data_IF_322131583704
#
_entry.id   IF_322131583704
#
_cell.length_a   1.000
_cell.length_b   1.000
_cell.length_c   1.000
_cell.angle_alpha   90.00
_cell.angle_beta   90.00
_cell.angle_gamma   90.00
#
_symmetry.space_group_name_H-M   'P 1'
#
loop_
_entity.id
_entity.type
_entity.pdbx_description
1 polymer ?
#
# COMPACT_ATOMS: atom_id res chain seq x y z
N UNK A 1 -5.97 12.14 14.92
CA UNK A 1 -5.25 10.99 15.03
C UNK A 1 -3.78 10.60 14.55
N UNK A 2 -3.38 10.21 13.77
CA UNK A 2 -2.10 9.73 12.50
C UNK A 2 -1.10 10.69 13.11
N UNK A 3 -1.05 11.74 13.56
CA UNK A 3 -0.38 13.25 13.49
C UNK A 3 -0.47 13.09 15.21
N UNK A 4 -1.18 12.66 15.89
CA UNK A 4 -0.38 12.73 17.44
C UNK A 4 0.35 11.63 17.66
N UNK A 5 -0.49 10.60 16.83
CA UNK A 5 1.06 9.09 17.25
C UNK A 5 1.88 9.48 16.39
N UNK A 6 2.18 10.50 15.77
CA UNK A 6 3.55 10.60 14.87
C UNK A 6 4.64 11.57 16.13
N UNK A 7 3.96 12.74 16.98
CA UNK A 7 4.27 12.93 17.91
C UNK A 7 4.16 12.62 19.11
N UNK A 8 3.70 11.48 19.66
CA UNK A 8 4.04 10.58 20.50
C UNK A 8 3.18 10.54 21.26
N UNK A 9 1.66 11.17 21.10
CA UNK A 9 0.75 11.40 21.84
C UNK A 9 -0.32 10.54 21.94
N UNK A 10 0.26 9.10 22.49
CA UNK A 10 -0.24 7.46 22.33
C UNK A 10 -1.26 7.56 23.80
N UNK A 11 -0.99 7.90 24.74
CA UNK A 11 -2.42 8.29 25.77
C UNK A 11 -3.35 8.95 25.45
N UNK A 12 -3.56 10.15 25.14
CA UNK A 12 -4.89 10.87 24.73
C UNK A 12 -5.24 10.28 23.33
N UNK A 13 -4.71 9.10 22.95
CA UNK A 13 -5.20 8.99 21.27
C UNK A 13 -5.77 7.49 21.94
N UNK A 14 -5.12 6.78 23.09
CA UNK A 14 -6.42 5.97 23.30
C UNK A 14 -7.83 5.93 23.89
N UNK A 15 -7.81 7.39 24.43
CA UNK A 15 -9.08 7.58 24.57
C UNK A 15 -10.01 8.02 23.69
N UNK A 16 -9.07 8.03 22.08
CA UNK A 16 -10.28 8.50 21.02
C UNK A 16 -10.62 7.38 20.47
N UNK A 17 -10.56 5.96 20.75
CA UNK A 17 -10.38 4.80 19.66
C UNK A 17 -10.86 3.90 20.79
N UNK A 18 -11.73 2.63 20.36
CA UNK A 18 -12.43 1.52 21.32
C UNK A 18 -11.19 1.18 21.94
N UNK A 19 -11.63 0.04 23.24
CA UNK A 19 -9.98 -0.11 23.93
C UNK A 19 -9.47 -1.01 23.16
N UNK A 20 -10.19 -2.36 22.34
CA UNK A 20 -9.58 -3.13 21.69
C UNK A 20 -8.40 -2.66 20.39
N UNK A 21 -9.08 -1.67 19.85
CA UNK A 21 -8.15 -1.03 19.26
C UNK A 21 -7.03 -0.19 19.63
N UNK A 22 -7.31 0.55 20.48
CA UNK A 22 -6.22 1.01 21.45
C UNK A 22 -4.81 -0.14 21.84
N UNK A 23 -5.52 -1.27 22.60
CA UNK A 23 -4.54 -2.53 22.72
C UNK A 23 -3.83 -2.91 21.62
N UNK A 24 -4.50 -2.75 20.61
CA UNK A 24 -3.57 -3.61 19.07
C UNK A 24 -2.65 -2.47 18.44
N UNK A 25 -3.28 -1.06 18.70
CA UNK A 25 -2.04 -0.07 18.40
C UNK A 25 -0.63 -0.01 19.38
N UNK A 26 -0.98 -0.56 20.50
CA UNK A 26 0.19 -0.39 21.65
C UNK A 26 0.75 -1.46 21.13
N UNK A 27 0.38 -2.76 20.76
CA UNK A 27 0.90 -3.96 20.19
C UNK A 27 1.78 -3.63 19.38
N UNK A 28 1.54 -3.07 18.32
CA UNK A 28 1.81 -2.87 17.15
C UNK A 28 2.93 -2.45 17.21
N UNK A 29 2.69 -0.99 17.86
CA UNK A 29 4.19 -0.14 18.53
C UNK A 29 5.38 -0.60 19.14
N UNK A 30 5.11 -1.57 19.94
CA UNK A 30 6.21 -2.00 20.77
C UNK A 30 6.53 -3.22 20.27
N UNK A 31 5.85 -3.66 18.93
CA UNK A 31 6.63 -4.48 17.79
C UNK A 31 7.18 -4.34 17.21
N UNK A 32 7.69 -2.69 17.12
CA UNK A 32 8.42 -1.62 15.58
C UNK A 32 7.46 -2.20 14.68
N UNK A 33 5.95 -2.58 14.69
CA UNK A 33 5.03 -2.57 13.39
C UNK A 33 4.00 -1.68 13.00
N UNK A 34 4.85 -0.17 13.24
CA UNK A 34 3.13 1.16 13.10
C UNK A 34 5.09 1.74 12.23
N UNK A 35 4.08 2.03 10.86
CA UNK A 35 3.86 3.16 9.77
C UNK A 35 3.87 4.06 9.92
N UNK A 36 4.74 5.25 10.74
CA UNK A 36 4.09 6.86 11.14
C UNK A 36 4.84 7.83 10.64
N UNK A 37 6.20 7.64 9.74
CA UNK A 37 7.05 8.50 8.70
C UNK A 37 7.03 7.66 7.86
N UNK A 38 6.91 8.69 6.47
CA UNK A 38 7.05 7.88 5.19
C UNK A 38 8.31 8.76 4.35
N UNK A 39 8.96 9.63 4.99
CA UNK A 39 10.15 9.83 4.39
C UNK A 39 11.36 8.83 3.88
N UNK A 40 10.98 7.34 4.17
CA UNK A 40 11.92 6.41 3.62
C UNK A 40 10.83 6.13 2.06
N UNK A 41 10.12 6.20 1.91
CA UNK A 41 9.70 6.25 0.36
C UNK A 41 10.03 7.60 -0.09
N UNK A 42 10.21 8.56 0.36
CA UNK A 42 10.88 9.89 -0.50
C UNK A 42 11.98 9.33 -0.94
N UNK A 43 13.06 8.68 0.04
CA UNK A 43 14.38 7.85 -0.17
C UNK A 43 14.77 7.17 -1.31
N UNK A 44 13.40 6.56 -1.48
CA UNK A 44 13.44 5.55 -2.08
C UNK A 44 13.15 5.57 -3.83
N UNK A 45 12.01 7.23 -3.38
CA UNK A 45 11.41 7.77 -4.98
C UNK A 45 12.76 8.99 -5.37
N UNK A 46 13.37 9.42 -4.35
CA UNK A 46 14.78 9.79 -4.89
C UNK A 46 15.94 9.31 -5.64
N UNK A 47 15.95 7.88 -5.34
CA UNK A 47 16.56 7.12 -6.48
C UNK A 47 16.27 6.48 -7.51
N UNK A 48 14.88 6.05 -7.58
CA UNK A 48 13.96 5.39 -8.76
C UNK A 48 13.46 6.42 -9.81
N UNK A 49 13.04 7.68 -9.53
CA UNK A 49 12.64 8.62 -10.06
C UNK A 49 14.11 8.80 -11.58
N UNK A 50 14.80 9.61 -11.11
CA UNK A 50 15.94 9.56 -11.66
C UNK A 50 16.65 8.74 -12.57
N UNK A 51 16.65 7.74 -11.97
CA UNK A 51 16.45 6.23 -12.39
C UNK A 51 16.20 5.76 -13.95
N UNK A 52 14.94 5.72 -13.59
CA UNK A 52 13.76 5.95 -14.77
C UNK A 52 13.38 6.78 -16.07
N UNK A 53 14.00 8.11 -15.59
CA UNK A 53 14.00 9.20 -16.28
C UNK A 53 12.90 9.57 -16.88
N UNK A 54 12.45 10.42 -17.80
CA UNK A 54 11.37 10.85 -18.39
C UNK A 54 10.29 10.00 -19.24
N UNK A 55 10.97 9.05 -19.87
CA UNK A 55 10.73 7.72 -20.66
C UNK A 55 10.29 6.51 -19.84
N UNK A 56 11.03 6.19 -18.64
CA UNK A 56 10.69 5.50 -17.85
C UNK A 56 9.35 5.43 -16.98
N UNK A 57 9.18 6.92 -16.37
CA UNK A 57 8.03 7.46 -15.83
C UNK A 57 6.34 7.70 -16.98
N UNK A 58 6.70 8.05 -18.05
CA UNK A 58 5.63 7.86 -18.72
C UNK A 58 4.94 6.62 -19.09
N UNK A 59 5.92 5.26 -18.69
CA UNK A 59 5.21 3.79 -18.96
C UNK A 59 4.38 3.46 -17.47
N UNK A 60 5.01 4.31 -16.59
CA UNK A 60 4.02 4.35 -15.07
C UNK A 60 2.31 4.74 -15.37
N UNK A 61 1.75 4.08 -13.90
CA UNK A 61 0.25 4.47 -13.91
C UNK A 61 -0.18 6.04 -13.69
N UNK A 62 -1.59 6.27 -14.61
CA UNK A 62 -1.91 7.53 -14.39
C UNK A 62 -0.69 8.92 -14.64
N UNK A 63 0.66 8.21 -15.56
CA UNK A 63 1.16 9.36 -16.01
C UNK A 63 0.62 9.98 -17.22
N UNK A 64 0.61 11.47 -17.13
CA UNK A 64 -0.03 12.11 -17.99
C UNK A 64 -0.19 13.36 -17.69
N UNK A 65 -0.28 14.22 -19.15
CA UNK A 65 0.03 15.65 -19.02
C UNK A 65 1.15 16.50 -18.81
N UNK A 66 2.45 15.65 -18.65
CA UNK A 66 3.57 16.03 -18.23
C UNK A 66 3.93 15.98 -16.70
N UNK A 67 3.57 15.71 -15.43
CA UNK A 67 3.21 15.47 -14.79
C UNK A 67 4.65 14.47 -14.13
N UNK A 68 5.55 13.79 -15.25
CA UNK A 68 6.57 12.97 -15.10
C UNK A 68 7.86 14.08 -15.02
N UNK A 69 7.57 15.45 -15.43
CA UNK A 69 8.99 16.36 -15.88
C UNK A 69 8.82 17.12 -14.32
N UNK A 70 7.80 17.00 -13.58
CA UNK A 70 7.52 17.85 -11.67
C UNK A 70 8.47 16.71 -11.04
N UNK A 71 7.90 15.90 -11.48
CA UNK A 71 8.23 14.68 -10.76
C UNK A 71 10.20 14.65 -10.59
N UNK A 72 10.52 14.42 -12.00
CA UNK A 72 11.98 14.42 -12.37
C UNK A 72 12.59 15.72 -11.56
N UNK A 73 12.10 16.77 -11.57
CA UNK A 73 13.30 18.11 -10.86
C UNK A 73 12.18 18.22 -9.38
N UNK A 74 11.48 17.60 -9.08
CA UNK A 74 11.19 17.72 -7.49
C UNK A 74 11.72 16.17 -6.48
N UNK A 75 12.49 15.19 -7.27
CA UNK A 75 12.86 14.09 -6.72
C UNK A 75 14.99 14.59 -6.85
N UNK A 76 15.16 15.58 -7.61
CA UNK A 76 16.40 15.95 -7.76
C UNK A 76 16.58 17.58 -6.59
N UNK A 77 15.36 17.94 -5.81
CA UNK A 77 15.86 18.65 -5.13
C UNK A 77 15.05 19.01 -3.64
N UNK A 78 13.83 18.01 -3.73
CA UNK A 78 13.76 17.32 -2.69
C UNK A 78 14.69 16.52 -1.56
N UNK A 79 14.57 17.47 -0.15
CA UNK A 79 14.55 16.48 0.80
C UNK A 79 14.12 15.24 1.67
N UNK A 80 12.98 15.94 1.49
CA UNK A 80 12.33 14.99 2.74
C UNK A 80 10.94 14.58 1.75
N UNK A 81 10.43 13.45 2.20
CA UNK A 81 8.60 13.29 1.28
C UNK A 81 7.25 14.24 1.38
N UNK A 82 7.66 14.96 2.35
CA UNK A 82 6.97 16.30 1.95
C UNK A 82 7.19 17.40 0.99
N UNK A 83 8.30 17.63 1.33
CA UNK A 83 8.84 18.43 0.02
C UNK A 83 8.78 17.68 -1.21
N UNK A 84 9.13 16.89 -1.75
CA UNK A 84 9.04 16.26 -2.61
C UNK A 84 7.60 16.25 -3.29
N UNK A 85 6.31 16.02 -2.49
CA UNK A 85 5.34 15.85 -2.98
C UNK A 85 4.63 17.20 -2.73
N UNK A 86 5.22 18.09 -1.99
CA UNK A 86 4.46 19.66 -2.34
C UNK A 86 5.20 20.36 -3.02
N UNK A 87 5.78 20.05 -3.78
CA UNK A 87 6.65 20.51 -5.02
C UNK A 87 6.29 20.35 -6.29
N UNK A 88 5.65 19.40 -6.42
CA UNK A 88 4.11 18.44 -6.90
C UNK A 88 3.06 19.09 -7.28
N UNK A 89 2.63 20.05 -6.13
CA UNK A 89 1.37 19.93 -6.25
C UNK A 89 0.99 21.06 -6.86
N UNK A 90 -0.02 20.78 -7.73
CA UNK A 90 -1.00 22.56 -8.39
C UNK A 90 -2.57 22.19 -8.23
N UNK A 91 -2.99 22.80 -9.38
CA UNK A 91 -4.65 22.96 -9.31
C UNK A 91 -5.00 21.42 -9.59
N UNK A 92 -4.01 21.34 -10.87
CA UNK A 92 -3.95 19.90 -12.13
C UNK A 92 -3.82 18.66 -11.02
N UNK A 93 -2.98 18.65 -10.13
CA UNK A 93 -2.14 17.31 -9.50
C UNK A 93 -2.30 18.14 -7.83
N UNK A 94 -3.99 17.62 -7.24
CA UNK A 94 -3.72 17.63 -6.18
C UNK A 94 -2.88 17.30 -5.26
N UNK A 95 -2.56 17.02 -4.13
CA UNK A 95 -1.62 16.18 -3.42
C UNK A 95 -1.79 14.91 -3.06
N UNK A 96 -2.78 14.11 -3.22
CA UNK A 96 -3.05 12.89 -3.00
C UNK A 96 -3.09 12.10 -4.59
N UNK A 97 -3.66 12.57 -5.76
CA UNK A 97 -3.12 12.19 -6.91
C UNK A 97 -1.50 12.22 -7.21
N UNK A 98 -0.16 13.28 -6.27
CA UNK A 98 0.94 13.30 -6.54
C UNK A 98 1.28 11.86 -5.79
N UNK A 99 1.00 11.91 -4.68
CA UNK A 99 1.32 10.55 -3.94
C UNK A 99 1.32 9.27 -4.48
N UNK A 100 0.38 9.05 -5.12
CA UNK A 100 -0.59 8.04 -5.96
C UNK A 100 0.66 8.32 -7.30
N UNK A 101 0.74 8.83 -7.91
CA UNK A 101 1.93 8.75 -8.68
C UNK A 101 3.43 8.50 -8.08
N UNK A 102 3.63 8.46 -7.29
CA UNK A 102 4.92 7.98 -6.30
C UNK A 102 5.06 6.81 -6.07
N UNK A 103 3.71 6.29 -5.15
CA UNK A 103 3.52 4.97 -4.91
C UNK A 103 3.54 3.89 -6.45
N UNK A 104 2.42 4.33 -7.61
CA UNK A 104 2.54 3.71 -8.70
C UNK A 104 4.11 3.54 -9.30
N UNK A 105 5.17 4.36 -9.09
CA UNK A 105 6.28 4.64 -9.36
C UNK A 105 7.20 3.40 -8.59
N UNK A 106 7.35 3.48 -7.30
CA UNK A 106 7.51 2.55 -6.20
C UNK A 106 6.68 1.41 -6.37
N UNK A 107 5.90 1.03 -6.69
CA UNK A 107 5.29 -0.52 -6.78
C UNK A 107 6.07 -1.19 -8.12
N UNK A 108 6.36 -0.05 -9.06
CA UNK A 108 6.42 -0.25 -10.13
C UNK A 108 5.19 -0.33 -11.32
N UNK A 109 4.11 0.20 -11.11
CA UNK A 109 2.55 -0.04 -11.47
C UNK A 109 2.49 0.17 -12.83
N UNK A 110 2.40 0.08 -14.25
CA UNK A 110 2.51 -0.37 -15.46
C UNK A 110 1.46 0.55 -15.50
N UNK A 111 1.31 1.67 -16.48
CA UNK A 111 0.15 1.97 -16.95
C UNK A 111 -1.33 0.87 -17.82
N UNK A 112 -0.64 0.18 -18.50
CA UNK A 112 -1.17 -0.79 -18.85
C UNK A 112 -1.75 -2.28 -17.50
N UNK A 113 -1.15 -1.99 -16.57
CA UNK A 113 -1.66 -3.24 -15.29
C UNK A 113 -2.52 -2.35 -14.76
N UNK A 114 -2.45 -1.22 -14.39
CA UNK A 114 -3.49 -0.39 -13.98
C UNK A 114 -4.74 -0.11 -14.81
N UNK A 115 -4.81 -0.26 -15.91
CA UNK A 115 -5.56 -0.65 -16.90
C UNK A 115 -6.48 -1.86 -16.75
N UNK A 116 -5.79 -2.90 -16.71
CA UNK A 116 -6.46 -4.26 -16.45
C UNK A 116 -6.75 -4.01 -15.29
N UNK A 117 -6.21 -3.42 -14.22
CA UNK A 117 -7.55 -3.50 -12.77
C UNK A 117 -8.47 -3.16 -12.46
N UNK A 118 -8.39 -2.00 -13.44
CA UNK A 118 -9.69 -1.32 -14.03
C UNK A 118 -11.06 -1.92 -14.28
N UNK A 119 -10.73 -2.37 -15.37
CA UNK A 119 -11.46 -2.92 -16.41
C UNK A 119 -11.78 -4.31 -15.92
N UNK A 120 -10.71 -5.37 -15.77
CA UNK A 120 -11.17 -6.66 -15.22
C UNK A 120 -11.57 -6.95 -14.04
N UNK A 121 -11.55 -5.81 -12.92
CA UNK A 121 -11.79 -5.96 -11.27
C UNK A 121 -10.89 -7.37 -11.02
N UNK A 122 -10.94 -7.48 -9.63
CA UNK A 122 -10.01 -8.11 -8.64
C UNK A 122 -10.53 -10.00 -9.19
N UNK A 123 -9.52 -10.40 -9.24
CA UNK A 123 -9.10 -12.14 -9.42
C UNK A 123 -10.23 -13.28 -8.56
N UNK A 124 -9.82 -12.75 -7.15
CA UNK A 124 -10.27 -13.18 -6.31
C UNK A 124 -10.79 -12.39 -4.82
N UNK A 125 -11.13 -13.15 -4.04
CA UNK A 125 -11.92 -12.52 -2.88
C UNK A 125 -10.53 -12.95 -2.02
N UNK A 126 -10.23 -11.54 -1.33
CA UNK A 126 -8.35 -12.43 0.01
C UNK A 126 -9.41 -12.09 1.50
N UNK A 127 -9.19 -13.12 1.91
CA UNK A 127 -9.71 -13.33 3.37
C UNK A 127 -8.29 -12.74 4.28
N UNK A 128 -8.68 -11.89 4.92
CA UNK A 128 -7.32 -11.20 5.93
C UNK A 128 -7.76 -11.50 7.51
N UNK A 129 -9.40 -11.94 7.68
CA UNK A 129 -9.64 -12.64 9.24
C UNK A 129 -10.86 -12.32 9.17
N UNK A 130 -11.50 -13.56 9.79
CA UNK A 130 -12.61 -13.74 9.79
C UNK A 130 -13.42 -13.91 11.55
N UNK A 131 -14.77 -13.88 11.99
CA UNK A 131 -15.37 -14.65 13.46
C UNK A 131 -15.72 -15.75 12.85
N UNK A 132 -16.40 -16.10 13.84
CA UNK A 132 -17.09 -17.57 13.64
C UNK A 132 -18.60 -17.24 12.96
N UNK A 133 -19.12 -16.19 13.15
CA UNK A 133 -19.89 -15.63 12.20
C UNK A 133 -19.60 -15.70 10.49
N UNK A 134 -18.78 -14.79 10.20
CA UNK A 134 -18.29 -14.35 9.43
C UNK A 134 -17.86 -15.92 8.42
N UNK A 135 -17.12 -16.52 9.27
CA UNK A 135 -17.19 -18.11 8.88
C UNK A 135 -18.21 -18.87 8.30
N UNK A 136 -19.15 -18.38 8.97
CA UNK A 136 -20.74 -19.66 8.83
C UNK A 136 -20.91 -18.77 7.50
N UNK A 137 -21.01 -17.50 6.99
CA UNK A 137 -21.45 -16.66 5.75
C UNK A 137 -20.52 -17.16 4.78
N UNK A 138 -19.34 -16.90 4.77
CA UNK A 138 -18.44 -17.14 3.67
C UNK A 138 -18.42 -18.60 3.20
N UNK A 139 -19.01 -19.71 4.15
CA UNK A 139 -19.33 -21.12 3.89
C UNK A 139 -20.74 -21.12 2.93
N UNK A 140 -21.96 -20.45 3.39
CA UNK A 140 -22.76 -20.00 2.75
C UNK A 140 -22.83 -19.93 1.03
N UNK A 141 -22.04 -18.64 0.91
CA UNK A 141 -21.97 -17.80 0.15
C UNK A 141 -21.21 -18.55 -0.99
N UNK A 142 -20.83 -19.67 -0.51
CA UNK A 142 -19.77 -20.41 -1.65
C UNK A 142 -20.32 -20.99 -3.02
N UNK A 143 -21.59 -21.66 -2.98
CA UNK A 143 -22.33 -22.09 -4.52
C UNK A 143 -22.36 -20.84 -5.23
N UNK A 144 -22.72 -19.56 -4.70
CA UNK A 144 -23.47 -18.63 -5.46
C UNK A 144 -22.17 -17.33 -5.79
N UNK A 145 -21.19 -17.83 -4.99
CA UNK A 145 -19.45 -17.02 -5.63
C UNK A 145 -18.92 -16.80 -7.12
N UNK A 146 -19.20 -15.80 -7.57
CA UNK A 146 -18.49 -15.90 -8.83
C UNK A 146 -16.65 -15.81 -8.66
N UNK A 147 -16.18 -15.74 -7.40
CA UNK A 147 -14.66 -15.28 -7.36
C UNK A 147 -13.72 -16.41 -6.35
N UNK A 148 -13.16 -16.98 -6.91
CA UNK A 148 -12.05 -18.00 -5.81
C UNK A 148 -11.96 -17.13 -4.50
N UNK A 149 -12.04 -17.99 -3.28
CA UNK A 149 -11.43 -16.95 -2.59
C UNK A 149 -10.09 -18.04 -1.60
N UNK A 150 -9.47 -16.99 -1.40
CA UNK A 150 -7.92 -17.23 -1.17
C UNK A 150 -7.58 -16.73 0.24
N UNK A 151 -7.09 -17.87 1.26
CA UNK A 151 -6.91 -17.41 2.26
C UNK A 151 -5.54 -17.77 2.75
N UNK A 152 -4.80 -18.32 1.78
CA UNK A 152 -2.86 -18.11 1.89
C UNK A 152 -2.57 -17.17 0.71
N UNK A 153 -1.42 -16.89 1.32
CA UNK A 153 -0.19 -15.99 -0.11
C UNK A 153 -0.10 -16.80 -1.25
N UNK A 154 -0.46 -17.89 -1.68
CA UNK A 154 -0.47 -18.63 -3.01
C UNK A 154 -0.62 -18.20 -4.10
N UNK A 155 0.17 -18.54 -4.96
CA UNK A 155 -0.52 -18.10 -6.44
C UNK A 155 -1.75 -18.53 -6.37
N UNK A 156 -2.72 -18.19 -7.22
CA UNK A 156 -4.02 -18.28 -7.77
C UNK A 156 -3.54 -18.67 -9.25
N UNK A 157 -4.22 -19.62 -9.81
CA UNK A 157 -4.14 -20.11 -11.01
C UNK A 157 -4.55 -19.11 -11.79
N UNK A 158 -3.69 -18.91 -13.11
CA UNK A 158 -4.34 -18.09 -14.59
C UNK A 158 -3.29 -16.36 -14.48
N UNK A 159 -2.32 -15.91 -15.24
CA UNK A 159 -1.92 -14.92 -15.58
C UNK A 159 -2.35 -13.65 -15.04
N UNK A 160 -3.87 -13.57 -14.88
CA UNK A 160 -4.52 -12.43 -14.35
C UNK A 160 -4.30 -12.43 -12.35
N UNK A 161 -4.49 -13.21 -12.03
CA UNK A 161 -4.21 -13.54 -11.04
C UNK A 161 -2.90 -13.27 -10.13
N UNK A 162 -1.88 -14.11 -10.76
CA UNK A 162 -0.60 -14.11 -10.41
C UNK A 162 -0.02 -12.69 -10.74
N UNK A 163 -0.38 -11.83 -11.75
CA UNK A 163 -0.12 -10.43 -11.85
C UNK A 163 -0.33 -9.08 -10.72
N UNK A 164 -1.84 -9.44 -10.10
CA UNK A 164 -2.36 -9.00 -9.31
C UNK A 164 -1.84 -9.06 -7.70
N UNK A 165 -1.74 -10.73 -7.58
CA UNK A 165 -0.93 -10.74 -6.90
C UNK A 165 0.42 -10.60 -6.48
N UNK A 166 1.30 -10.12 -7.54
CA UNK A 166 2.62 -9.77 -7.91
C UNK A 166 2.74 -8.35 -6.97
N UNK A 167 1.37 -7.22 -7.43
CA UNK A 167 1.54 -6.52 -6.95
C UNK A 167 1.11 -6.05 -5.35
N UNK A 168 0.09 -6.58 -4.54
CA UNK A 168 0.02 -6.85 -3.43
C UNK A 168 1.45 -7.65 -2.75
N UNK A 169 1.65 -8.39 -3.29
CA UNK A 169 3.09 -8.48 -2.48
C UNK A 169 4.34 -7.42 -2.61
N UNK A 170 4.52 -6.75 -3.77
CA UNK A 170 4.97 -5.54 -3.67
C UNK A 170 4.86 -4.71 -2.57
N UNK A 171 3.72 -4.35 -2.68
CA UNK A 171 2.97 -3.48 -1.77
C UNK A 171 3.66 -3.79 -0.43
N UNK A 172 3.38 -5.24 0.31
CA UNK A 172 3.41 -5.84 1.10
C UNK A 172 4.65 -5.46 1.30
N UNK A 173 5.56 -5.77 0.86
CA UNK A 173 7.46 -5.58 0.54
C UNK A 173 8.11 -4.08 1.24
N UNK A 174 6.85 -3.15 0.46
CA UNK A 174 7.06 -1.72 0.25
C UNK A 174 7.04 -1.04 1.48
N UNK A 175 5.76 -1.70 2.44
CA UNK A 175 5.01 -1.47 3.50
C UNK A 175 6.45 -1.75 4.93
N UNK A 176 6.59 -3.33 4.64
CA UNK A 176 7.78 -3.67 5.59
C UNK A 176 9.13 -2.54 5.39
N UNK A 177 9.72 -2.13 4.61
CA UNK A 177 10.52 -1.64 4.41
C UNK A 177 10.66 -0.11 5.47
N UNK A 178 9.47 0.30 5.79
CA UNK A 178 9.21 1.30 6.42
C UNK A 178 8.95 1.47 7.65
N UNK A 179 9.16 0.00 8.16
CA UNK A 179 8.67 -0.30 9.54
C UNK A 179 10.19 -0.40 10.14
N UNK A 180 9.94 -0.15 11.58
CA UNK A 180 11.13 -0.16 12.82
C UNK A 180 12.01 -1.41 12.82
N UNK A 181 10.71 -2.80 12.74
CA UNK A 181 11.49 -3.84 13.18
C UNK A 181 10.30 -4.86 11.46
N UNK A 182 11.53 -4.78 10.43
CA UNK A 182 11.11 -5.33 9.26
C UNK A 182 11.01 -6.92 9.44
N UNK A 183 9.76 -7.63 8.83
CA UNK A 183 9.47 -8.68 8.85
C UNK A 183 10.14 -9.00 7.13
N UNK A 184 10.83 -10.49 6.79
CA UNK A 184 10.58 -11.02 5.55
C UNK A 184 9.56 -12.15 5.58
N UNK A 185 9.24 -11.99 3.95
CA UNK A 185 8.39 -12.48 3.44
C UNK A 185 6.80 -12.85 4.57
N UNK A 186 6.36 -11.53 4.95
CA UNK A 186 5.16 -11.57 5.90
C UNK A 186 3.93 -11.80 5.33
N UNK A 187 3.94 -11.45 4.14
CA UNK A 187 2.84 -11.81 3.43
C UNK A 187 2.73 -13.30 2.85
N UNK A 188 3.58 -13.99 2.77
CA UNK A 188 3.87 -15.18 2.37
C UNK A 188 3.23 -16.05 3.47
N UNK A 189 3.67 -15.58 4.39
CA UNK A 189 3.64 -16.39 5.91
C UNK A 189 2.32 -15.95 6.33
N UNK A 190 1.78 -15.26 6.36
CA UNK A 190 0.31 -14.60 6.71
C UNK A 190 -0.55 -15.56 6.50
N UNK A 191 -1.43 -15.74 8.16
CA UNK A 191 -2.80 -16.58 7.88
C UNK A 191 -3.73 -15.58 7.88
N UNK A 192 -5.36 -16.51 8.43
CA UNK A 192 -6.01 -15.34 7.97
C UNK A 192 -6.34 -15.92 9.56
N UNK A 193 -6.15 -14.08 10.48
CA UNK A 193 -6.55 -13.77 11.30
C UNK A 193 -8.35 -14.32 12.06
N UNK A 194 -7.91 -15.42 13.16
CA UNK A 194 -9.37 -15.90 13.75
C UNK A 194 -9.82 -14.82 14.97
N UNK A 195 -10.79 -14.04 14.53
CA UNK A 195 -11.63 -13.03 15.55
C UNK A 195 -12.49 -14.20 16.04
N UNK A 196 -12.44 -14.04 17.76
CA UNK A 196 -13.59 -14.29 18.61
C UNK A 196 -15.26 -14.02 18.30
#
# INVERSE_FOLDING_TARGET
>A
MREGLRRGNWESLALTVPPASAALLRQARDRGRTLLDFDFLGRLAHFLIPRLGVEGLRGMAEMREGIEHLLMDAARRALSWDDLVQSCVSRRYPRGRVQRHILHILLGLKHWENRALQRLGPPYLRVLGVTPRGREILRRSRPSRNLPLIAKASPPPGRWAQMVMAVEHRSAALWELGLPHPEAETESRRRVVLGE
#
